data_IF_268561827100
#
_entry.id   IF_268561827100
#
_cell.length_a   1.000
_cell.length_b   1.000
_cell.length_c   1.000
_cell.angle_alpha   90.00
_cell.angle_beta   90.00
_cell.angle_gamma   90.00
#
_symmetry.space_group_name_H-M   'P 1'
#
loop_
_entity.id
_entity.type
_entity.pdbx_description
1 polymer ?
#
# COMPACT_ATOMS: atom_id res chain seq x y z
N UNK A 1 -18.52 -12.67 -18.07
CA UNK A 1 -18.60 -14.24 -18.29
C UNK A 1 -17.93 -14.99 -17.40
N UNK A 2 -16.57 -14.72 -16.86
CA UNK A 2 -16.35 -15.94 -15.90
C UNK A 2 -16.59 -15.50 -14.54
N UNK A 3 -17.29 -14.46 -14.17
CA UNK A 3 -17.59 -14.20 -12.79
C UNK A 3 -19.09 -14.61 -12.86
N UNK A 4 -19.56 -14.57 -13.72
CA UNK A 4 -21.24 -14.98 -13.94
C UNK A 4 -21.54 -16.30 -14.03
N UNK A 5 -20.30 -17.33 -14.60
CA UNK A 5 -20.42 -18.75 -15.00
C UNK A 5 -20.00 -19.23 -13.48
N UNK A 6 -19.23 -19.00 -12.90
CA UNK A 6 -18.80 -19.62 -11.64
C UNK A 6 -19.53 -19.34 -10.23
N UNK A 7 -20.45 -17.69 -10.26
CA UNK A 7 -21.45 -17.52 -9.82
C UNK A 7 -22.94 -18.31 -9.93
N UNK A 8 -23.41 -18.76 -11.20
CA UNK A 8 -24.42 -19.36 -11.19
C UNK A 8 -24.29 -21.02 -10.83
N UNK A 9 -22.84 -21.74 -10.90
CA UNK A 9 -22.67 -22.60 -10.73
C UNK A 9 -22.55 -22.89 -8.87
N UNK A 10 -21.90 -21.56 -8.19
CA UNK A 10 -22.16 -21.44 -6.83
C UNK A 10 -23.64 -21.42 -6.29
N UNK A 11 -24.40 -20.39 -7.12
CA UNK A 11 -25.85 -20.36 -7.17
C UNK A 11 -26.57 -21.91 -6.64
N UNK A 12 -26.69 -22.68 -7.60
CA UNK A 12 -26.85 -24.12 -7.92
C UNK A 12 -26.40 -24.97 -7.30
N UNK A 13 -24.99 -24.97 -6.71
CA UNK A 13 -24.66 -25.84 -5.42
C UNK A 13 -25.00 -25.32 -4.02
N UNK A 14 -25.22 -24.19 -3.88
CA UNK A 14 -26.21 -23.47 -2.48
C UNK A 14 -27.52 -23.93 -2.70
N UNK A 15 -28.43 -23.82 -3.51
CA UNK A 15 -29.68 -24.39 -4.09
C UNK A 15 -30.08 -25.74 -3.62
N UNK A 16 -28.96 -27.00 -3.98
CA UNK A 16 -29.11 -27.81 -4.29
C UNK A 16 -28.81 -28.44 -2.92
N UNK A 17 -27.66 -27.94 -1.86
CA UNK A 17 -27.40 -28.47 -0.68
C UNK A 17 -26.90 -27.64 0.39
N UNK A 18 -27.39 -26.17 0.40
CA UNK A 18 -27.92 -25.76 1.70
C UNK A 18 -28.81 -26.16 2.75
N UNK A 19 -28.78 -26.46 3.54
CA UNK A 19 -30.04 -26.78 4.67
C UNK A 19 -30.55 -25.43 4.77
N UNK A 20 -30.68 -24.39 4.46
CA UNK A 20 -31.88 -23.41 4.66
C UNK A 20 -32.53 -23.30 3.68
N UNK A 21 -31.48 -23.31 2.29
CA UNK A 21 -32.95 -23.38 1.40
C UNK A 21 -33.75 -24.56 0.90
N UNK A 22 -32.91 -25.61 1.59
CA UNK A 22 -33.41 -26.79 1.34
C UNK A 22 -33.80 -27.82 2.44
N UNK A 23 -34.76 -27.96 3.36
CA UNK A 23 -34.58 -28.21 4.85
C UNK A 23 -34.73 -29.42 4.66
N UNK A 24 -35.57 -30.42 3.62
CA UNK A 24 -35.44 -31.60 3.34
C UNK A 24 -34.24 -32.55 3.51
N UNK A 25 -33.11 -31.88 3.39
CA UNK A 25 -32.24 -32.68 3.21
C UNK A 25 -31.47 -32.93 5.26
N UNK A 26 -31.85 -31.80 5.92
CA UNK A 26 -31.51 -32.89 7.34
C UNK A 26 -32.45 -33.58 7.81
N UNK A 27 -33.32 -33.94 7.22
CA UNK A 27 -35.15 -34.91 7.27
C UNK A 27 -34.12 -36.24 6.80
N UNK A 28 -33.33 -36.47 5.84
CA UNK A 28 -32.71 -37.24 5.74
C UNK A 28 -31.36 -37.32 6.11
N UNK A 29 -31.26 -38.97 6.90
CA UNK A 29 -29.98 -39.26 7.52
C UNK A 29 -28.89 -38.66 6.71
N UNK A 30 -28.11 -37.91 6.97
CA UNK A 30 -26.98 -37.42 6.20
C UNK A 30 -25.70 -38.06 6.11
N UNK A 31 -24.75 -38.43 4.65
CA UNK A 31 -23.66 -39.32 4.53
C UNK A 31 -22.31 -37.59 4.58
N UNK A 32 -21.31 -38.59 4.79
CA UNK A 32 -20.60 -37.60 4.84
C UNK A 32 -19.56 -37.15 3.81
N UNK A 33 -20.37 -37.00 2.52
CA UNK A 33 -20.35 -36.48 1.29
C UNK A 33 -20.66 -35.23 1.57
N UNK A 34 -22.48 -35.31 2.28
CA UNK A 34 -23.33 -34.24 2.25
C UNK A 34 -22.39 -33.51 3.55
N UNK A 35 -22.26 -34.21 4.40
CA UNK A 35 -21.58 -33.30 5.62
C UNK A 35 -20.40 -32.81 5.30
N UNK A 36 -19.87 -32.46 4.08
CA UNK A 36 -18.63 -32.03 3.83
C UNK A 36 -19.25 -30.94 3.08
N UNK A 37 -20.15 -31.35 2.26
CA UNK A 37 -20.75 -30.04 1.31
C UNK A 37 -20.96 -28.62 2.14
N UNK A 38 -21.81 -28.82 3.48
CA UNK A 38 -22.43 -28.31 4.63
C UNK A 38 -21.32 -27.81 4.82
N UNK A 39 -20.16 -28.29 5.31
CA UNK A 39 -18.87 -27.89 5.92
C UNK A 39 -18.39 -26.70 4.76
N UNK A 40 -18.02 -27.02 3.75
CA UNK A 40 -17.44 -25.95 2.44
C UNK A 40 -18.84 -24.72 2.35
N UNK A 41 -19.96 -24.84 2.36
CA UNK A 41 -20.63 -24.03 2.20
C UNK A 41 -20.73 -23.34 3.75
N UNK A 42 -20.67 -23.65 4.78
CA UNK A 42 -20.56 -22.36 6.38
C UNK A 42 -19.06 -21.93 5.86
N UNK A 43 -18.01 -22.09 5.76
CA UNK A 43 -16.44 -22.06 5.24
C UNK A 43 -16.78 -20.95 4.29
N UNK A 44 -17.38 -20.57 3.23
CA UNK A 44 -17.17 -20.01 2.37
C UNK A 44 -18.56 -18.66 2.73
N UNK A 45 -19.71 -18.74 3.41
CA UNK A 45 -19.94 -17.94 3.98
C UNK A 45 -19.67 -17.26 5.44
N UNK A 46 -18.68 -18.03 5.92
CA UNK A 46 -18.31 -17.03 7.57
C UNK A 46 -16.81 -16.15 6.58
N UNK A 47 -16.85 -16.68 5.50
CA UNK A 47 -15.39 -15.74 4.64
C UNK A 47 -16.38 -14.66 4.20
N UNK A 48 -17.34 -15.01 3.33
CA UNK A 48 -18.07 -13.84 2.63
C UNK A 48 -18.40 -13.03 4.06
N UNK A 49 -19.14 -12.91 4.72
CA UNK A 49 -19.20 -12.32 6.11
C UNK A 49 -18.23 -11.67 6.90
N UNK A 50 -16.92 -12.56 6.87
CA UNK A 50 -15.90 -11.86 7.35
C UNK A 50 -15.50 -10.35 6.21
N UNK A 51 -15.38 -10.74 4.96
CA UNK A 51 -14.89 -9.70 3.93
C UNK A 51 -16.38 -8.23 3.82
N UNK A 52 -17.53 -8.95 4.22
CA UNK A 52 -18.27 -7.71 4.31
C UNK A 52 -18.16 -6.71 5.57
N UNK A 53 -17.73 -7.63 6.51
CA UNK A 53 -17.16 -6.97 8.33
C UNK A 53 -15.92 -5.92 7.72
N UNK A 54 -15.36 -6.55 6.54
CA UNK A 54 -13.95 -6.22 6.76
C UNK A 54 -14.13 -4.26 5.87
N UNK A 55 -15.24 -4.77 4.98
CA UNK A 55 -15.60 -3.17 4.09
C UNK A 55 -16.18 -2.84 5.01
N UNK A 56 -17.11 -2.82 5.84
CA UNK A 56 -17.72 -2.00 6.55
C UNK A 56 -17.11 -1.49 7.78
N UNK A 57 -16.26 -2.24 8.46
CA UNK A 57 -15.84 -1.92 9.95
C UNK A 57 -14.11 -1.50 9.74
N UNK A 58 -14.01 -1.12 8.80
CA UNK A 58 -12.62 -0.86 8.00
C UNK A 58 -11.70 -1.73 8.74
N UNK A 59 -11.99 -2.72 9.24
CA UNK A 59 -10.56 -3.80 9.99
C UNK A 59 -11.27 -5.08 10.15
N UNK A 60 -10.34 -6.16 10.57
CA UNK A 60 -10.46 -7.20 11.03
C UNK A 60 -10.59 -8.25 12.30
N UNK A 61 -11.88 -8.09 12.97
CA UNK A 61 -11.46 -8.66 13.89
C UNK A 61 -11.35 -9.82 14.09
N UNK A 62 -10.32 -10.70 14.42
CA UNK A 62 -10.01 -11.94 13.90
C UNK A 62 -11.07 -12.45 15.63
N UNK A 63 -11.03 -12.14 16.31
CA UNK A 63 -11.74 -12.76 17.67
C UNK A 63 -12.87 -12.54 17.83
N UNK A 64 -13.70 -12.17 16.60
CA UNK A 64 -15.36 -11.87 16.14
C UNK A 64 -15.71 -13.69 15.38
N UNK A 65 -14.32 -14.06 14.55
CA UNK A 65 -13.80 -15.25 13.48
C UNK A 65 -14.94 -16.44 14.83
N UNK A 66 -14.49 -16.92 15.92
CA UNK A 66 -15.15 -17.80 16.12
C UNK A 66 -16.87 -17.81 16.25
N UNK A 67 -17.42 -16.60 16.75
CA UNK A 67 -18.85 -16.01 16.63
C UNK A 67 -18.95 -16.22 15.75
N UNK A 68 -19.21 -15.70 14.40
CA UNK A 68 -19.35 -16.13 12.90
C UNK A 68 -19.48 -16.99 13.13
N UNK A 69 -18.21 -17.79 12.92
CA UNK A 69 -18.63 -19.63 12.65
C UNK A 69 -19.52 -20.19 13.37
N UNK A 70 -19.57 -19.66 14.39
CA UNK A 70 -20.51 -20.33 15.63
C UNK A 70 -22.10 -20.01 14.88
N UNK A 71 -22.15 -18.48 14.35
CA UNK A 71 -23.67 -18.26 13.72
C UNK A 71 -24.03 -19.01 12.96
N UNK A 72 -22.91 -18.68 12.02
CA UNK A 72 -23.19 -19.95 10.89
C UNK A 72 -23.18 -21.41 10.63
N UNK A 73 -22.83 -21.70 11.19
CA UNK A 73 -23.16 -23.39 11.39
C UNK A 73 -24.38 -23.41 12.18
N UNK A 74 -24.95 -22.60 13.36
CA UNK A 74 -26.37 -22.72 14.03
C UNK A 74 -26.96 -22.31 13.17
N UNK A 75 -27.31 -21.70 12.33
CA UNK A 75 -28.41 -21.05 11.08
C UNK A 75 -28.14 -22.35 10.11
N UNK A 76 -27.56 -23.36 9.65
CA UNK A 76 -27.22 -24.34 9.05
C UNK A 76 -27.74 -26.10 9.64
N UNK A 77 -27.47 -25.81 11.24
CA UNK A 77 -27.45 -26.94 11.98
C UNK A 77 -26.35 -27.84 12.24
N UNK A 78 -24.83 -27.25 11.86
CA UNK A 78 -24.21 -27.96 11.68
C UNK A 78 -23.31 -28.04 12.76
N UNK A 79 -23.73 -29.49 13.76
CA UNK A 79 -23.22 -29.44 14.66
C UNK A 79 -21.86 -30.42 15.10
N UNK A 80 -21.31 -30.99 15.99
CA UNK A 80 -20.51 -31.90 16.13
C UNK A 80 -21.27 -33.33 16.56
N UNK A 81 -22.48 -33.63 16.88
CA UNK A 81 -23.35 -34.56 16.63
C UNK A 81 -23.60 -35.13 14.92
N UNK A 82 -23.52 -34.08 14.57
CA UNK A 82 -24.09 -34.49 12.79
C UNK A 82 -22.64 -35.12 11.71
N UNK A 83 -21.71 -34.52 12.54
CA UNK A 83 -20.69 -35.34 11.91
C UNK A 83 -20.33 -36.53 12.74
N UNK A 84 -20.25 -37.20 13.72
CA UNK A 84 -20.50 -38.40 14.82
C UNK A 84 -21.46 -39.06 14.04
N UNK A 85 -22.79 -38.34 13.23
CA UNK A 85 -23.51 -39.44 13.23
C UNK A 85 -23.30 -39.60 11.62
N UNK A 86 -22.88 -38.51 10.65
CA UNK A 86 -22.34 -38.96 9.19
C UNK A 86 -21.41 -39.91 9.26
N UNK A 87 -20.35 -40.06 10.05
CA UNK A 87 -19.51 -41.36 10.33
C UNK A 87 -20.10 -42.92 10.63
N UNK A 88 -21.11 -42.67 11.36
CA UNK A 88 -21.96 -44.05 12.41
C UNK A 88 -22.35 -44.04 10.71
N UNK A 89 -22.97 -43.13 10.44
CA UNK A 89 -23.69 -44.31 9.17
C UNK A 89 -22.73 -44.32 7.99
N UNK A 90 -21.73 -44.35 7.85
CA UNK A 90 -20.81 -44.40 6.51
C UNK A 90 -20.47 -45.59 6.69
N UNK A 91 -20.59 -46.18 8.02
CA UNK A 91 -19.93 -47.85 8.42
C UNK A 91 -21.48 -48.78 8.48
N UNK A 92 -22.47 -48.28 8.40
CA UNK A 92 -23.40 -48.90 8.28
C UNK A 92 -23.23 -50.11 6.39
N UNK A 93 -23.31 -51.35 6.87
CA UNK A 93 -23.14 -52.26 5.59
C UNK A 93 -23.92 -51.94 4.54
N UNK A 94 -24.89 -51.75 4.71
CA UNK A 94 -25.96 -51.65 3.52
C UNK A 94 -25.61 -50.53 2.43
N UNK A 95 -25.57 -49.44 3.15
CA UNK A 95 -24.33 -48.12 2.49
C UNK A 95 -23.45 -48.68 2.04
N UNK A 96 -22.86 -49.46 2.68
CA UNK A 96 -20.99 -49.34 1.97
C UNK A 96 -20.98 -50.96 1.06
N UNK A 97 -22.29 -51.51 1.12
CA UNK A 97 -22.63 -52.17 -0.09
C UNK A 97 -23.27 -51.36 -1.03
N UNK A 98 -23.90 -50.33 -0.93
CA UNK A 98 -25.12 -49.78 -1.98
C UNK A 98 -23.95 -48.56 -2.58
N UNK A 99 -22.63 -47.94 -2.11
CA UNK A 99 -21.82 -47.24 -2.45
C UNK A 99 -20.88 -48.12 -2.59
N UNK A 100 -20.77 -49.68 -2.65
CA UNK A 100 -19.53 -50.12 -3.88
C UNK A 100 -20.14 -50.38 -4.63
N UNK A 101 -21.22 -50.66 -5.16
CA UNK A 101 -22.48 -50.77 -6.32
C UNK A 101 -22.09 -49.78 -7.14
N UNK A 102 -22.08 -48.18 -6.18
CA UNK A 102 -22.24 -46.76 -7.41
C UNK A 102 -20.41 -46.80 -7.38
N UNK A 103 -19.88 -47.42 -6.90
CA UNK A 103 -18.16 -47.09 -6.82
C UNK A 103 -17.93 -47.86 -8.11
N UNK A 104 -18.20 -49.13 -8.15
CA UNK A 104 -18.08 -50.33 -9.16
C UNK A 104 -18.55 -50.12 -10.42
N UNK A 105 -19.81 -48.67 -10.67
CA UNK A 105 -21.09 -48.40 -12.04
C UNK A 105 -19.66 -47.23 -11.96
N UNK A 106 -19.39 -46.74 -11.16
CA UNK A 106 -17.97 -44.97 -11.72
C UNK A 106 -16.79 -45.55 -12.35
N UNK A 107 -16.23 -46.84 -11.84
CA UNK A 107 -15.30 -47.49 -12.18
C UNK A 107 -15.64 -48.67 -13.65
N UNK A 108 -16.19 -48.61 -13.79
CA UNK A 108 -16.81 -49.29 -14.93
C UNK A 108 -17.26 -47.96 -16.08
N UNK A 109 -18.05 -47.08 -15.82
CA UNK A 109 -18.21 -46.00 -16.54
C UNK A 109 -16.70 -45.22 -16.95
N UNK A 110 -15.47 -44.85 -15.48
CA UNK A 110 -14.33 -44.39 -16.03
C UNK A 110 -13.30 -45.23 -16.93
N UNK A 111 -13.47 -46.42 -16.70
CA UNK A 111 -12.80 -47.40 -17.53
C UNK A 111 -13.33 -47.31 -19.59
N UNK A 112 -14.63 -47.10 -19.61
CA UNK A 112 -15.09 -47.09 -20.96
C UNK A 112 -14.89 -45.74 -21.17
N UNK A 113 -14.81 -44.50 -20.34
CA UNK A 113 -14.96 -42.66 -20.79
C UNK A 113 -13.34 -42.57 -21.09
N UNK A 114 -12.36 -43.04 -20.02
CA UNK A 114 -10.60 -42.82 -19.94
C UNK A 114 -9.83 -43.09 -21.67
N UNK A 115 -10.51 -43.78 -22.35
CA UNK A 115 -9.78 -44.33 -23.51
C UNK A 115 -10.43 -43.28 -24.31
N UNK A 116 -11.40 -42.99 -24.52
CA UNK A 116 -12.27 -41.43 -25.40
C UNK A 116 -11.65 -40.48 -24.96
N UNK A 117 -11.47 -39.88 -23.70
CA UNK A 117 -10.89 -38.55 -23.29
C UNK A 117 -9.54 -39.11 -23.74
N UNK A 118 -8.91 -39.57 -23.41
CA UNK A 118 -7.30 -39.77 -23.23
C UNK A 118 -7.04 -39.45 -24.68
N UNK A 119 -7.88 -39.87 -25.75
CA UNK A 119 -7.77 -39.71 -27.36
C UNK A 119 -7.74 -37.95 -27.69
N UNK A 120 -8.82 -37.99 -27.05
CA UNK A 120 -9.29 -36.06 -27.05
C UNK A 120 -8.05 -34.86 -26.60
N UNK A 121 -7.49 -36.17 -25.14
CA UNK A 121 -6.31 -34.76 -25.07
C UNK A 121 -5.43 -34.82 -25.66
N UNK A 122 -4.92 -36.01 -26.21
CA UNK A 122 -3.82 -36.53 -26.91
C UNK A 122 -3.73 -36.21 -28.12
N UNK A 123 -4.67 -35.55 -29.02
CA UNK A 123 -4.56 -35.03 -30.24
C UNK A 123 -5.37 -33.28 -29.78
N UNK A 124 -5.40 -32.69 -28.57
CA UNK A 124 -5.45 -31.24 -27.92
C UNK A 124 -3.67 -31.06 -27.78
N UNK A 125 -2.74 -31.70 -27.25
CA UNK A 125 -1.31 -31.88 -27.09
C UNK A 125 -0.76 -31.95 -28.23
N UNK A 126 -1.01 -32.72 -29.50
CA UNK A 126 -0.41 -32.67 -30.40
C UNK A 126 -0.57 -31.47 -31.50
N UNK A 127 -1.98 -30.67 -30.94
CA UNK A 127 -2.30 -29.54 -32.27
C UNK A 127 -1.69 -28.23 -31.35
N UNK A 128 -0.47 -28.27 -29.87
CA UNK A 128 -0.10 -27.44 -29.33
C UNK A 128 0.46 -26.12 -30.10
N UNK A 129 0.46 -26.15 -31.43
CA UNK A 129 1.69 -25.23 -32.45
C UNK A 129 0.34 -24.58 -33.04
N UNK A 130 -1.12 -24.40 -33.21
CA UNK A 130 -1.55 -23.41 -33.38
C UNK A 130 -2.86 -22.88 -32.40
N UNK A 131 -2.84 -21.88 -31.98
CA UNK A 131 -3.62 -21.57 -31.02
C UNK A 131 -4.41 -20.72 -31.18
N UNK A 132 -5.69 -21.60 -32.38
CA UNK A 132 -6.95 -21.54 -32.42
C UNK A 132 -7.55 -22.81 -32.07
N UNK A 133 -8.73 -22.61 -31.54
CA UNK A 133 -9.68 -23.97 -31.23
C UNK A 133 -9.30 -24.92 -30.22
N UNK A 134 -8.67 -24.73 -29.30
CA UNK A 134 -9.16 -25.55 -27.95
C UNK A 134 -10.57 -26.02 -28.05
N UNK A 135 -10.86 -26.93 -27.93
CA UNK A 135 -12.60 -27.80 -27.64
C UNK A 135 -12.91 -27.26 -26.02
N UNK A 136 -13.28 -26.52 -25.34
CA UNK A 136 -13.94 -26.03 -24.20
C UNK A 136 -14.20 -27.07 -22.94
N UNK A 137 -14.21 -28.31 -23.66
CA UNK A 137 -14.25 -29.25 -22.86
C UNK A 137 -13.34 -30.06 -22.51
N UNK A 138 -11.85 -29.69 -22.81
CA UNK A 138 -11.01 -30.52 -21.97
C UNK A 138 -10.09 -29.75 -21.16
N UNK A 139 -9.42 -31.02 -20.66
CA UNK A 139 -8.55 -30.93 -19.77
C UNK A 139 -7.64 -29.65 -19.43
N UNK A 140 -6.72 -30.08 -21.16
CA UNK A 140 -5.54 -28.96 -21.34
C UNK A 140 -5.96 -27.84 -21.26
N UNK A 141 -6.84 -27.65 -22.05
CA UNK A 141 -7.70 -26.07 -21.65
C UNK A 141 -7.97 -25.48 -20.50
N UNK A 142 -8.17 -26.15 -19.74
CA UNK A 142 -8.53 -25.98 -18.84
C UNK A 142 -7.39 -25.47 -17.93
N UNK A 143 -6.76 -26.57 -17.95
CA UNK A 143 -4.79 -26.74 -17.34
C UNK A 143 -4.05 -25.47 -17.99
N UNK A 144 -4.29 -25.09 -19.08
CA UNK A 144 -3.51 -24.06 -19.95
C UNK A 144 -3.98 -22.64 -19.24
N UNK A 145 -5.74 -22.00 -19.03
CA UNK A 145 -5.94 -21.33 -18.49
C UNK A 145 -5.35 -21.35 -17.22
N UNK A 146 -5.90 -22.05 -16.01
CA UNK A 146 -5.67 -22.00 -14.83
C UNK A 146 -4.59 -21.77 -14.46
N UNK A 147 -3.43 -22.77 -14.63
CA UNK A 147 -2.31 -23.36 -14.19
C UNK A 147 -1.01 -21.83 -14.14
N UNK A 148 -1.28 -21.39 -15.14
CA UNK A 148 -0.51 -19.57 -15.00
C UNK A 148 -1.37 -18.89 -14.13
N UNK A 149 -2.15 -18.62 -13.62
CA UNK A 149 -2.78 -18.44 -12.83
C UNK A 149 -2.43 -18.63 -11.21
N UNK A 150 -3.22 -19.72 -11.40
CA UNK A 150 -2.55 -21.13 -9.64
C UNK A 150 -1.10 -20.38 -9.48
N UNK A 151 -0.28 -20.73 -10.73
CA UNK A 151 1.32 -20.48 -10.21
C UNK A 151 1.60 -18.86 -10.11
N UNK A 152 1.01 -18.05 -10.23
CA UNK A 152 0.91 -16.62 -10.01
C UNK A 152 0.35 -16.12 -8.92
N UNK A 153 -0.78 -16.58 -8.49
CA UNK A 153 -1.35 -16.79 -7.29
C UNK A 153 -0.36 -17.51 -6.02
N UNK A 154 -0.06 -18.50 -6.21
CA UNK A 154 0.99 -19.42 -4.87
C UNK A 154 2.00 -18.51 -5.28
N UNK A 155 2.73 -18.07 -5.88
CA UNK A 155 4.12 -17.02 -6.06
C UNK A 155 3.47 -16.06 -5.25
N UNK A 156 2.63 -15.14 -5.67
CA UNK A 156 2.24 -14.08 -4.61
C UNK A 156 1.77 -14.29 -3.33
N UNK A 157 0.90 -15.34 -3.39
CA UNK A 157 0.91 -15.42 -1.50
C UNK A 157 2.45 -15.90 -0.78
N UNK A 158 3.29 -16.56 -1.67
CA UNK A 158 4.47 -16.79 -0.99
C UNK A 158 5.39 -15.51 -0.62
N UNK A 159 5.15 -14.68 -1.54
CA UNK A 159 5.82 -13.25 -1.25
C UNK A 159 4.93 -12.58 0.27
N UNK A 160 3.96 -12.29 0.43
CA UNK A 160 3.13 -11.97 1.25
C UNK A 160 3.47 -12.18 2.34
N UNK A 161 2.83 -13.96 2.72
CA UNK A 161 3.92 -14.62 3.57
C UNK A 161 4.87 -14.58 3.98
N UNK A 162 6.29 -14.40 3.00
CA UNK A 162 7.18 -13.61 3.93
C UNK A 162 7.72 -12.48 4.17
N UNK A 163 7.07 -11.59 3.20
CA UNK A 163 6.78 -10.07 3.95
C UNK A 163 6.04 -9.71 5.24
N UNK A 164 5.17 -11.03 5.31
CA UNK A 164 4.30 -10.76 6.75
C UNK A 164 5.03 -11.37 7.87
N UNK A 165 5.89 -12.98 7.88
CA UNK A 165 7.08 -13.67 8.55
C UNK A 165 8.28 -12.45 8.23
N UNK A 166 8.76 -11.48 7.67
CA UNK A 166 10.06 -10.47 8.12
C UNK A 166 9.82 -9.28 8.58
N UNK A 167 8.44 -8.89 8.76
CA UNK A 167 7.89 -7.44 8.81
C UNK A 167 8.19 -6.91 10.23
N UNK A 168 7.97 -8.08 11.23
CA UNK A 168 8.53 -8.03 12.74
C UNK A 168 9.75 -7.17 12.56
N UNK A 169 10.46 -8.22 12.60
CA UNK A 169 12.14 -8.07 12.66
C UNK A 169 12.35 -6.70 11.66
N UNK A 170 12.43 -6.27 10.64
CA UNK A 170 12.55 -4.93 10.25
C UNK A 170 12.16 -4.25 10.90
N UNK A 171 10.47 -4.66 11.41
CA UNK A 171 10.39 -3.11 12.34
C UNK A 171 11.04 -3.07 13.33
N UNK A 172 11.22 -3.91 14.56
CA UNK A 172 12.27 -3.72 15.02
C UNK A 172 13.63 -3.40 14.73
N UNK A 173 13.85 -3.69 13.77
CA UNK A 173 15.38 -3.00 13.33
C UNK A 173 15.58 -1.65 13.41
N UNK A 174 13.72 -1.16 12.63
CA UNK A 174 14.36 -0.17 12.09
C UNK A 174 13.74 1.21 13.03
N UNK A 175 13.18 0.94 14.21
CA UNK A 175 12.57 1.32 15.24
C UNK A 175 13.72 1.02 16.09
N UNK A 176 13.90 0.32 17.09
CA UNK A 176 14.56 0.38 18.32
C UNK A 176 16.47 -0.24 18.09
N UNK A 177 16.92 -1.01 17.21
CA UNK A 177 18.49 -1.18 16.97
C UNK A 177 19.28 -0.09 16.56
N UNK A 178 19.12 0.63 15.81
CA UNK A 178 19.41 1.67 15.20
C UNK A 178 19.57 2.76 15.88
N UNK A 179 20.96 2.99 16.59
CA UNK A 179 20.90 4.32 17.51
C UNK A 179 20.37 5.45 17.70
N UNK A 180 19.42 5.58 18.47
CA UNK A 180 18.58 7.30 18.63
C UNK A 180 19.54 8.33 18.72
N UNK A 181 19.95 8.73 17.76
CA UNK A 181 20.99 10.22 17.56
C UNK A 181 19.56 11.23 18.17
N UNK A 182 19.92 12.00 18.64
CA UNK A 182 19.20 13.01 19.38
C UNK A 182 18.59 13.52 18.37
N UNK A 183 17.04 13.87 17.54
CA UNK A 183 17.12 14.69 16.78
C UNK A 183 16.61 15.80 17.49
N UNK A 184 17.57 16.89 17.12
CA UNK A 184 17.89 18.03 17.18
C UNK A 184 16.35 19.38 17.14
N UNK A 185 15.38 18.31 16.06
CA UNK A 185 14.26 19.43 15.12
C UNK A 185 12.89 18.89 16.77
N UNK A 186 13.49 17.92 17.72
CA UNK A 186 12.70 17.66 18.84
C UNK A 186 13.21 18.42 20.27
N UNK A 187 13.60 19.16 20.21
CA UNK A 187 14.14 20.13 21.81
C UNK A 187 13.01 20.33 22.61
N UNK A 188 11.60 20.93 21.90
CA UNK A 188 10.89 21.80 22.31
C UNK A 188 9.61 20.69 22.15
N UNK A 189 9.06 20.47 23.30
CA UNK A 189 7.32 20.58 23.28
C UNK A 189 6.20 21.25 22.49
N UNK A 190 5.77 20.62 21.23
CA UNK A 190 4.89 22.01 21.13
C UNK A 190 3.68 22.61 21.33
N UNK A 191 3.70 23.76 21.37
CA UNK A 191 2.45 24.73 21.77
C UNK A 191 1.43 24.28 21.08
N UNK A 192 1.13 23.86 20.17
CA UNK A 192 -0.62 23.79 19.68
C UNK A 192 -0.55 24.96 18.49
N UNK A 193 -0.31 25.79 18.04
CA UNK A 193 -0.33 26.74 17.33
C UNK A 193 0.65 26.22 16.33
N UNK A 194 0.13 26.30 14.48
CA UNK A 194 0.55 25.65 13.59
C UNK A 194 0.88 27.20 12.83
N UNK A 195 2.24 27.11 12.47
CA UNK A 195 2.63 28.24 11.21
C UNK A 195 3.15 27.54 10.23
N UNK A 196 2.72 28.20 9.10
CA UNK A 196 2.80 27.83 7.50
C UNK A 196 3.73 28.40 6.99
N UNK A 197 4.62 28.41 6.09
CA UNK A 197 4.89 29.22 5.00
C UNK A 197 5.59 27.92 3.56
N UNK A 198 5.51 28.68 2.45
CA UNK A 198 5.66 28.01 1.15
C UNK A 198 6.89 28.89 0.27
N UNK A 199 7.91 28.34 -0.45
CA UNK A 199 8.61 28.98 -1.23
C UNK A 199 8.00 29.14 -2.69
N UNK A 200 8.91 30.18 -3.12
CA UNK A 200 8.32 30.27 -4.59
C UNK A 200 8.44 29.14 -5.58
N UNK A 201 7.83 29.41 -6.47
CA UNK A 201 7.96 28.31 -7.71
C UNK A 201 9.06 27.65 -8.31
N UNK A 202 9.28 26.59 -8.55
CA UNK A 202 10.64 26.29 -9.55
C UNK A 202 10.03 25.94 -10.79
N UNK A 203 10.24 26.27 -11.90
CA UNK A 203 10.48 25.54 -12.78
C UNK A 203 10.94 23.56 -13.05
N UNK A 204 9.56 22.63 -13.01
CA UNK A 204 10.19 20.92 -13.10
C UNK A 204 11.33 20.71 -14.20
N UNK A 205 11.07 21.74 -15.54
CA UNK A 205 11.82 21.24 -16.31
C UNK A 205 13.35 21.22 -15.95
N UNK A 206 13.29 22.30 -15.43
CA UNK A 206 14.84 22.55 -14.27
C UNK A 206 15.15 21.47 -13.81
N UNK A 207 14.36 21.02 -13.20
CA UNK A 207 15.10 19.68 -12.02
C UNK A 207 14.86 18.77 -13.29
N UNK A 208 13.60 18.61 -14.07
CA UNK A 208 13.91 16.95 -14.81
C UNK A 208 15.07 17.70 -16.01
N UNK A 209 15.95 18.55 -15.93
CA UNK A 209 17.57 18.50 -16.86
C UNK A 209 18.15 17.92 -15.67
N UNK A 210 18.57 18.40 -14.67
CA UNK A 210 19.08 17.73 -13.70
C UNK A 210 18.72 16.60 -13.53
N UNK A 211 17.84 16.06 -13.63
CA UNK A 211 17.95 14.32 -13.58
C UNK A 211 18.18 13.80 -14.12
N UNK A 212 18.50 14.21 -15.75
CA UNK A 212 18.55 13.64 -16.88
C UNK A 212 20.52 13.65 -16.85
N UNK A 213 20.74 14.67 -16.67
CA UNK A 213 22.14 15.11 -16.27
C UNK A 213 22.82 13.93 -15.19
N UNK A 214 22.25 13.67 -14.50
CA UNK A 214 22.92 12.82 -13.21
C UNK A 214 22.14 11.74 -12.98
N UNK A 215 20.98 11.24 -13.78
CA UNK A 215 20.46 10.15 -13.66
C UNK A 215 19.67 9.61 -12.37
N UNK A 216 19.70 10.56 -11.54
CA UNK A 216 18.75 10.75 -10.20
C UNK A 216 16.81 10.86 -10.93
N UNK A 217 16.75 10.87 -9.99
CA UNK A 217 14.58 10.92 -10.12
C UNK A 217 14.84 12.50 -9.97
N UNK A 218 13.37 12.75 -10.59
CA UNK A 218 13.02 14.54 -10.02
C UNK A 218 12.87 14.26 -8.82
N UNK A 219 12.64 13.26 -7.47
CA UNK A 219 12.40 13.59 -6.17
C UNK A 219 13.99 13.19 -5.61
N UNK A 220 14.96 12.71 -6.10
CA UNK A 220 16.12 12.78 -5.27
C UNK A 220 16.43 14.39 -5.52
N UNK A 221 16.71 14.97 -6.57
CA UNK A 221 16.80 16.54 -6.99
C UNK A 221 16.25 17.43 -5.81
N UNK A 222 15.01 17.12 -5.82
CA UNK A 222 14.08 17.94 -5.21
C UNK A 222 14.54 17.59 -3.24
N UNK A 223 14.81 16.61 -3.07
CA UNK A 223 15.04 15.81 -1.82
C UNK A 223 16.49 17.04 -1.14
N UNK A 224 17.79 16.34 -2.64
CA UNK A 224 18.47 17.23 -2.09
C UNK A 224 18.91 18.85 -1.70
N UNK A 225 18.10 19.40 -2.41
CA UNK A 225 17.77 20.79 -2.58
C UNK A 225 16.93 21.12 -1.04
N UNK A 226 16.21 20.37 -0.91
CA UNK A 226 15.34 20.49 0.74
C UNK A 226 16.77 20.03 2.00
N UNK A 227 17.96 19.40 1.62
CA UNK A 227 18.66 19.12 2.61
C UNK A 227 19.55 20.29 2.70
N UNK A 228 19.57 21.00 1.35
CA UNK A 228 20.56 22.20 1.49
C UNK A 228 20.00 23.21 2.10
N UNK A 229 18.57 23.12 2.00
CA UNK A 229 17.70 24.69 2.18
C UNK A 229 17.55 24.27 4.09
N UNK A 230 17.64 23.13 4.58
CA UNK A 230 17.75 22.38 5.68
C UNK A 230 19.29 23.30 6.40
N UNK A 231 20.21 22.98 5.89
CA UNK A 231 21.55 23.65 6.60
C UNK A 231 21.37 24.97 6.81
N UNK A 232 20.95 25.52 6.43
CA UNK A 232 20.96 26.91 5.77
C UNK A 232 19.93 27.45 6.49
N UNK A 233 19.42 26.37 7.16
CA UNK A 233 17.81 27.17 8.77
C UNK A 233 18.87 26.61 10.33
N UNK A 234 19.68 25.34 9.82
CA UNK A 234 20.48 25.08 11.09
C UNK A 234 21.78 26.30 11.50
N UNK A 235 22.22 26.78 10.03
CA UNK A 235 23.24 27.49 10.10
C UNK A 235 22.87 29.09 10.76
N UNK A 236 21.58 29.72 10.37
CA UNK A 236 20.92 30.52 10.98
C UNK A 236 20.63 30.54 12.45
N UNK A 237 20.29 28.94 12.95
CA UNK A 237 19.90 28.93 14.21
C UNK A 237 21.54 29.03 15.19
N UNK A 238 22.27 29.04 13.86
CA UNK A 238 23.72 29.02 15.18
C UNK A 238 23.41 27.92 15.83
N UNK A 239 23.26 27.03 15.54
CA UNK A 239 23.17 25.63 15.78
C UNK A 239 24.29 24.67 15.14
N UNK A 240 25.21 23.65 15.54
CA UNK A 240 25.92 22.43 14.91
C UNK A 240 24.63 22.03 14.33
N UNK A 241 24.65 21.93 12.55
CA UNK A 241 24.23 21.38 11.68
C UNK A 241 24.55 19.65 11.60
N UNK A 242 23.45 19.29 12.29
CA UNK A 242 23.46 17.25 12.30
C UNK A 242 23.88 17.01 11.32
N UNK A 243 24.34 15.56 11.51
CA UNK A 243 25.00 14.78 10.49
C UNK A 243 23.84 14.17 9.56
N UNK A 244 23.30 13.61 10.03
CA UNK A 244 22.08 13.51 9.72
C UNK A 244 20.64 13.88 9.97
N UNK A 245 19.50 14.50 9.47
CA UNK A 245 17.93 14.11 9.47
C UNK A 245 17.60 12.58 8.79
N UNK A 246 16.64 12.93 10.40
CA UNK A 246 15.99 11.20 9.18
C UNK A 246 14.40 11.96 9.18
N UNK A 247 14.07 11.80 8.39
CA UNK A 247 12.21 11.65 7.73
C UNK A 247 11.62 10.61 7.45
N UNK A 248 10.03 10.81 7.44
CA UNK A 248 9.45 9.93 6.77
C UNK A 248 8.70 10.82 5.82
N UNK A 249 8.71 10.01 4.97
CA UNK A 249 8.78 10.22 3.05
C UNK A 249 7.51 9.58 2.72
N UNK A 250 6.62 10.54 2.03
CA UNK A 250 5.35 9.50 2.04
C UNK A 250 4.69 10.16 0.64
N UNK A 251 4.80 9.32 -0.49
CA UNK A 251 4.25 9.75 -1.62
C UNK A 251 2.41 9.78 -1.79
N UNK A 252 2.18 11.47 -2.21
CA UNK A 252 0.38 11.01 -2.10
C UNK A 252 -0.17 11.35 -3.75
N UNK A 253 -0.95 11.10 -4.52
CA UNK A 253 -0.92 11.56 -5.36
C UNK A 253 -2.22 12.82 -5.57
N UNK A 254 -1.91 14.16 -6.30
CA UNK A 254 -3.11 14.83 -5.89
C UNK A 254 -4.35 14.93 -6.22
N UNK A 255 -4.64 13.91 -6.70
CA UNK A 255 -6.29 13.05 -6.92
C UNK A 255 -6.61 12.40 -5.40
N UNK A 256 -5.93 12.00 -4.65
CA UNK A 256 -6.36 11.20 -3.34
C UNK A 256 -6.61 12.38 -2.34
N UNK A 257 -5.41 13.67 -2.68
CA UNK A 257 -5.76 14.84 -1.69
C UNK A 257 -7.23 15.17 -1.63
N UNK A 258 -7.48 16.24 -3.12
CA UNK A 258 -8.85 16.53 -3.30
C UNK A 258 -10.02 15.30 -3.80
N UNK A 259 -9.56 14.50 -4.25
CA UNK A 259 -11.02 13.50 -4.59
C UNK A 259 -10.20 12.48 -3.81
N UNK A 260 -11.58 11.67 -2.95
CA UNK A 260 -11.54 10.96 -1.75
C UNK A 260 -11.21 10.14 -2.57
N UNK A 261 -9.98 9.51 -2.77
CA UNK A 261 -9.71 8.34 -3.82
C UNK A 261 -8.56 7.52 -2.80
N UNK A 262 -8.96 6.14 -2.75
CA UNK A 262 -8.19 5.15 -1.81
C UNK A 262 -7.20 5.06 -2.27
N UNK A 263 -6.22 5.84 -3.17
CA UNK A 263 -4.86 5.13 -3.36
C UNK A 263 -3.90 4.99 -1.92
N UNK A 264 -3.81 3.87 -1.80
CA UNK A 264 -3.07 3.68 -0.25
C UNK A 264 -1.23 3.56 -1.02
N UNK A 265 -0.83 4.29 -0.20
CA UNK A 265 0.73 4.32 -0.36
C UNK A 265 1.10 4.86 0.96
N UNK A 266 2.27 3.67 1.19
CA UNK A 266 2.87 3.53 2.14
C UNK A 266 3.64 5.02 2.58
N UNK A 267 4.56 4.53 3.83
CA UNK A 267 6.11 5.44 4.54
C UNK A 267 7.11 4.83 3.88
N UNK A 268 8.05 5.51 3.29
CA UNK A 268 9.78 4.95 3.26
C UNK A 268 10.27 6.20 4.47
N UNK A 269 10.95 5.44 5.19
CA UNK A 269 11.94 6.18 6.40
C UNK A 269 13.54 6.67 5.79
N UNK A 270 13.88 7.74 5.75
CA UNK A 270 14.82 7.63 4.75
C UNK A 270 15.58 8.94 5.83
N UNK A 271 17.07 8.82 5.36
CA UNK A 271 18.30 9.49 6.33
C UNK A 271 18.55 10.46 5.29
N UNK A 272 18.39 11.56 5.51
CA UNK A 272 18.61 13.02 4.66
C UNK A 272 19.87 13.33 4.98
N UNK A 273 21.16 13.68 4.35
CA UNK A 273 22.83 13.78 4.96
C UNK A 273 23.10 14.75 4.69
N UNK A 274 22.88 15.73 6.25
CA UNK A 274 23.15 17.18 6.43
C UNK A 274 24.78 17.45 6.46
N UNK A 275 25.84 16.38 6.58
CA UNK A 275 27.18 16.62 6.04
C UNK A 275 27.86 15.33 5.46
N UNK A 276 28.67 15.33 4.22
CA UNK A 276 29.05 14.07 3.52
C UNK A 276 30.22 14.03 4.30
N UNK A 277 31.11 12.76 3.85
CA UNK A 277 31.98 12.14 4.78
C UNK A 277 33.17 12.83 4.39
N UNK A 278 33.13 13.55 2.76
CA UNK A 278 34.33 14.17 2.15
C UNK A 278 34.10 15.18 2.27
N UNK A 279 33.26 16.01 1.82
CA UNK A 279 33.52 17.26 1.98
C UNK A 279 32.64 18.37 2.44
N UNK A 280 32.91 19.02 3.32
CA UNK A 280 31.70 19.77 4.36
C UNK A 280 31.36 20.80 2.74
N UNK A 281 29.88 20.38 2.27
CA UNK A 281 28.82 20.81 1.17
C UNK A 281 29.21 21.15 -0.14
N UNK A 282 29.63 19.57 -0.46
CA UNK A 282 29.14 19.11 -1.91
C UNK A 282 27.98 18.89 -1.98
N UNK A 283 27.35 19.34 -2.73
CA UNK A 283 26.13 18.87 -3.48
C UNK A 283 25.70 17.75 -4.12
N UNK A 284 27.25 17.49 -4.87
CA UNK A 284 26.82 16.00 -5.63
C UNK A 284 27.60 14.83 -5.14
N UNK A 285 27.92 15.11 -4.02
CA UNK A 285 28.07 14.15 -2.49
C UNK A 285 26.80 13.84 -2.06
N UNK A 286 26.04 15.03 -1.60
CA UNK A 286 24.86 14.83 -1.12
C UNK A 286 24.01 14.14 -1.69
N UNK A 287 23.30 14.09 -3.09
CA UNK A 287 23.09 13.67 -3.76
C UNK A 287 22.92 12.64 -4.14
N UNK A 288 24.21 12.03 -4.27
CA UNK A 288 24.72 10.22 -4.15
C UNK A 288 24.33 9.52 -3.11
N UNK A 289 24.67 10.01 -1.95
CA UNK A 289 24.17 9.47 -1.01
C UNK A 289 22.62 9.90 -0.59
N UNK A 290 22.16 10.63 -1.23
CA UNK A 290 20.69 10.15 -1.26
C UNK A 290 19.94 9.62 -1.82
N UNK A 291 20.56 9.13 -3.29
CA UNK A 291 20.30 8.05 -3.93
C UNK A 291 20.61 6.42 -3.49
N UNK A 292 21.85 6.23 -2.78
CA UNK A 292 21.78 5.55 -2.21
C UNK A 292 21.22 4.90 -0.85
N UNK A 293 20.68 5.93 0.32
CA UNK A 293 19.49 5.82 1.18
C UNK A 293 18.30 5.88 0.73
N UNK A 294 17.94 6.69 -0.51
CA UNK A 294 16.62 5.95 -1.60
C UNK A 294 16.85 4.72 -2.09
N UNK A 295 17.50 4.20 -2.40
CA UNK A 295 17.75 2.51 -2.79
C UNK A 295 18.17 1.53 -1.75
N UNK A 296 18.58 2.04 -1.08
CA UNK A 296 18.55 1.09 0.94
C UNK A 296 17.21 0.95 1.26
N UNK A 297 16.47 2.39 1.15
CA UNK A 297 15.16 2.04 1.93
C UNK A 297 13.93 1.29 0.86
N UNK A 298 13.89 1.61 -0.46
CA UNK A 298 13.33 0.46 -0.87
C UNK A 298 13.21 -0.97 -1.00
N UNK A 299 14.63 -1.19 -0.98
CA UNK A 299 14.70 -2.52 -0.89
C UNK A 299 14.59 -2.60 0.47
N UNK A 300 14.99 -2.22 1.65
CA UNK A 300 15.22 -2.83 2.95
C UNK A 300 13.59 -3.16 3.75
N UNK A 301 13.01 -1.76 3.41
CA UNK A 301 11.19 -1.14 3.70
C UNK A 301 10.40 -1.58 3.45
N UNK A 302 10.52 -2.49 2.44
CA UNK A 302 8.97 -3.02 1.32
C UNK A 302 8.16 -3.90 2.67
N UNK A 303 8.53 -3.90 3.33
CA UNK A 303 7.30 -4.39 4.93
C UNK A 303 6.61 -3.08 5.33
N UNK A 304 7.60 -2.42 5.64
CA UNK A 304 7.34 -1.00 6.16
C UNK A 304 6.42 -0.33 5.56
N UNK A 305 6.49 -0.33 4.16
CA UNK A 305 5.71 0.65 3.03
C UNK A 305 4.29 -0.60 2.71
N UNK A 306 4.77 -1.11 2.82
CA UNK A 306 3.72 -2.30 2.41
C UNK A 306 2.21 -2.43 3.37
N UNK A 307 2.84 -2.34 4.61
CA UNK A 307 2.24 -2.28 6.19
C UNK A 307 1.59 -0.99 6.26
N UNK A 308 2.07 0.04 6.23
CA UNK A 308 1.69 1.41 5.88
C UNK A 308 0.70 2.04 4.97
N UNK A 309 0.65 1.23 3.82
CA UNK A 309 -0.13 0.97 2.55
C UNK A 309 -1.58 0.56 3.11
N UNK A 310 -1.09 -0.82 3.89
CA UNK A 310 -2.34 -1.25 3.95
C UNK A 310 -3.13 -1.37 5.20
N UNK A 311 -2.37 -0.08 6.27
CA UNK A 311 -3.14 0.45 7.25
C UNK A 311 -4.11 1.97 6.66
N UNK A 312 -3.26 2.22 5.49
CA UNK A 312 -3.80 3.62 5.12
C UNK A 312 -5.23 3.27 4.18
N UNK A 313 -5.42 1.89 3.85
CA UNK A 313 -6.42 1.87 2.59
C UNK A 313 -7.30 0.51 3.87
N UNK A 314 -6.92 0.23 4.81
CA UNK A 314 -8.09 -1.07 5.11
C UNK A 314 -7.86 -1.11 7.09
N UNK A 315 -7.46 -0.22 7.26
CA UNK A 315 -6.92 0.13 8.89
C UNK A 315 -6.48 -1.34 9.51
N UNK A 316 -5.81 -2.31 8.71
CA UNK A 316 -5.22 -3.63 9.59
C UNK A 316 -4.45 -3.43 10.73
N UNK A 317 -3.72 -3.07 10.89
CA UNK A 317 -2.83 -2.61 11.97
C UNK A 317 -3.75 -1.77 12.70
N UNK A 318 -4.80 -1.13 12.60
CA UNK A 318 -5.32 -0.45 13.58
C UNK A 318 -6.34 -1.40 14.71
N UNK A 319 -6.97 -1.74 13.43
CA UNK A 319 -7.66 -3.13 13.90
C UNK A 319 -7.46 -4.63 14.57
N UNK A 320 -5.88 -5.10 13.91
CA UNK A 320 -5.53 -6.02 15.02
C UNK A 320 -4.89 -6.10 15.94
N UNK A 321 -4.02 -4.52 16.29
CA UNK A 321 -2.90 -3.98 16.65
C UNK A 321 -3.71 -3.51 18.30
N UNK A 322 -3.84 -3.42 19.14
CA UNK A 322 -4.55 -2.83 20.51
C UNK A 322 -3.98 -1.23 20.71
N UNK A 323 -5.12 -0.33 20.86
CA UNK A 323 -4.33 1.34 20.30
C UNK A 323 -2.85 1.54 21.25
N UNK A 324 -3.18 1.33 22.27
CA UNK A 324 -1.92 1.57 23.30
C UNK A 324 -0.56 1.01 22.55
N UNK A 325 -0.09 -0.63 21.92
CA UNK A 325 0.74 -0.58 21.31
C UNK A 325 0.83 0.16 20.18
N UNK A 326 0.00 0.40 19.43
CA UNK A 326 -0.07 1.61 18.45
C UNK A 326 0.35 2.72 18.47
N UNK A 327 0.07 3.29 19.32
CA UNK A 327 0.41 4.65 20.04
C UNK A 327 1.99 4.68 20.83
N UNK A 328 2.41 3.50 20.96
CA UNK A 328 3.91 3.70 21.44
C UNK A 328 4.78 3.16 20.39
N UNK A 329 4.12 2.23 19.34
CA UNK A 329 5.03 2.43 18.02
C UNK A 329 4.81 3.83 17.15
N UNK A 330 3.93 4.00 17.05
CA UNK A 330 3.87 5.65 16.58
C UNK A 330 4.43 6.79 16.93
N UNK A 331 4.97 6.66 18.72
CA UNK A 331 5.39 7.56 19.66
C UNK A 331 7.20 7.06 19.17
N UNK A 332 7.45 5.91 19.42
CA UNK A 332 8.95 5.69 18.57
C UNK A 332 8.85 5.91 17.31
N UNK A 333 8.78 6.33 16.31
CA UNK A 333 8.50 6.23 15.40
C UNK A 333 8.71 7.97 15.44
N UNK A 334 7.98 8.42 15.54
CA UNK A 334 7.72 10.04 15.39
C UNK A 334 9.06 10.65 16.17
N UNK A 335 9.48 10.00 16.99
CA UNK A 335 10.50 10.20 18.17
C UNK A 335 12.01 10.00 17.36
N UNK A 336 11.75 9.11 16.53
CA UNK A 336 12.89 8.79 16.02
C UNK A 336 13.64 9.44 14.11
N UNK A 337 11.99 10.00 13.44
CA UNK A 337 11.89 10.68 12.38
C UNK A 337 11.26 12.01 12.81
N UNK A 338 11.77 12.51 12.85
CA UNK A 338 11.61 14.13 13.47
C UNK A 338 10.45 14.80 12.31
N UNK A 339 11.37 14.52 11.14
CA UNK A 339 10.58 15.56 10.42
C UNK A 339 10.04 14.46 8.90
N UNK A 340 8.50 15.10 8.59
CA UNK A 340 7.63 14.37 7.59
C UNK A 340 7.99 15.34 6.33
N UNK A 341 7.77 14.48 5.46
CA UNK A 341 8.52 14.72 4.00
C UNK A 341 7.41 14.25 3.42
N UNK A 342 6.02 15.19 2.60
CA UNK A 342 5.12 14.64 1.80
C UNK A 342 5.51 14.95 0.48
N UNK A 343 5.34 14.05 -1.02
CA UNK A 343 5.28 14.45 -2.18
C UNK A 343 4.40 14.54 -2.58
N UNK A 344 3.59 15.89 -3.40
CA UNK A 344 2.52 15.91 -4.03
C UNK A 344 2.62 15.99 -5.68
N UNK A 345 2.29 14.79 -6.33
CA UNK A 345 2.80 14.84 -7.39
C UNK A 345 1.13 14.24 -8.43
N UNK A 346 0.93 14.67 -9.33
CA UNK A 346 0.00 14.41 -10.66
C UNK A 346 -1.19 15.72 -11.02
N UNK A 347 -2.54 15.57 -11.63
CA UNK A 347 -2.56 16.43 -12.31
C UNK A 347 -3.70 16.77 -11.31
N UNK A 348 -3.93 18.06 -11.46
CA UNK A 348 -5.37 18.73 -10.49
C UNK A 348 -6.32 19.08 -11.40
N UNK A 349 -7.69 17.89 -11.04
CA UNK A 349 -8.67 18.51 -11.77
C UNK A 349 -9.58 19.44 -11.90
N UNK A 350 -8.90 20.32 -11.34
CA UNK A 350 -9.76 21.81 -11.48
C UNK A 350 -8.70 22.83 -12.13
N UNK A 351 -9.48 23.34 -13.48
CA UNK A 351 -9.13 24.42 -14.24
C UNK A 351 -9.20 25.89 -13.42
N UNK A 352 -7.93 26.65 -14.07
CA UNK A 352 -8.34 27.98 -13.89
C UNK A 352 -7.83 28.50 -12.08
N UNK A 353 -6.68 27.72 -11.73
CA UNK A 353 -5.90 27.81 -10.84
C UNK A 353 -4.43 28.30 -10.85
N UNK A 354 -4.20 29.17 -10.55
CA UNK A 354 -3.05 29.95 -10.77
C UNK A 354 -1.68 29.60 -10.07
N UNK A 355 -1.97 28.83 -8.61
CA UNK A 355 -1.14 27.77 -8.10
C UNK A 355 -1.40 27.25 -6.63
N UNK A 356 -1.71 26.42 -6.35
CA UNK A 356 -2.09 25.22 -5.10
C UNK A 356 -0.68 24.97 -4.36
N UNK A 357 -0.74 25.10 -3.40
CA UNK A 357 -0.17 24.71 -2.01
C UNK A 357 -0.91 23.59 -0.62
N UNK A 358 -0.05 22.31 -0.86
CA UNK A 358 -0.73 21.46 0.02
C UNK A 358 0.37 21.55 1.28
N UNK A 359 -0.50 21.52 2.55
CA UNK A 359 0.85 21.14 3.45
C UNK A 359 -0.08 19.91 4.42
N UNK A 360 0.37 19.26 4.89
CA UNK A 360 -0.32 17.93 6.12
C UNK A 360 0.45 18.58 7.39
N UNK A 361 -0.42 18.69 8.70
CA UNK A 361 -0.08 18.98 10.13
C UNK A 361 0.88 17.79 10.47
N UNK A 362 2.03 18.56 11.01
CA UNK A 362 2.81 17.98 11.69
C UNK A 362 2.12 16.97 12.56
N UNK A 363 2.57 14.85 12.69
CA UNK A 363 1.85 13.63 13.44
C UNK A 363 3.05 13.64 14.48
N UNK A 364 2.44 12.94 15.83
CA UNK A 364 2.70 12.52 16.83
C UNK A 364 4.00 13.58 17.77
N UNK A 365 5.09 13.12 17.65
CA UNK A 365 5.95 14.51 18.09
C UNK A 365 6.54 15.02 16.96
N UNK A 366 6.64 14.68 16.21
CA UNK A 366 7.04 15.59 14.68
C UNK A 366 6.63 17.27 14.78
N UNK A 367 8.06 18.10 14.75
CA UNK A 367 7.43 19.81 14.93
C UNK A 367 7.66 20.18 13.51
N UNK A 368 8.32 19.83 12.59
CA UNK A 368 7.99 20.30 11.18
C UNK A 368 7.30 18.92 10.01
N UNK A 369 6.77 19.37 9.34
CA UNK A 369 6.37 18.95 8.19
C UNK A 369 6.77 19.60 6.98
N UNK A 370 7.15 18.99 5.99
CA UNK A 370 7.42 19.76 4.87
C UNK A 370 6.52 19.13 3.82
N UNK A 371 6.41 19.72 2.76
CA UNK A 371 5.57 19.12 1.94
C UNK A 371 6.06 19.76 0.16
N UNK A 372 6.20 18.93 -0.69
CA UNK A 372 6.92 19.04 -1.97
C UNK A 372 5.72 18.92 -3.04
N UNK A 373 5.19 20.10 -3.53
CA UNK A 373 3.82 19.88 -4.17
C UNK A 373 4.31 20.45 -5.40
N UNK A 374 4.36 19.30 -6.00
CA UNK A 374 4.56 19.87 -8.00
C UNK A 374 2.86 20.22 -8.36
N UNK A 375 2.62 21.46 -8.84
CA UNK A 375 1.64 21.62 -9.95
C UNK A 375 1.78 22.39 -11.36
N UNK A 376 1.31 21.83 -12.13
CA UNK A 376 1.29 22.37 -13.87
C UNK A 376 3.12 22.29 -13.77
N UNK A 377 3.82 23.07 -14.48
CA UNK A 377 5.39 22.88 -14.64
C UNK A 377 5.72 23.53 -13.43
N UNK A 378 5.59 23.42 -12.57
CA UNK A 378 6.37 23.93 -10.90
C UNK A 378 6.44 23.33 -10.02
N UNK A 379 7.31 23.32 -9.06
CA UNK A 379 6.78 22.94 -7.45
C UNK A 379 7.11 23.79 -6.30
N UNK A 380 6.61 23.45 -5.48
CA UNK A 380 6.79 24.60 -4.17
C UNK A 380 6.90 23.59 -3.22
N UNK A 381 7.82 23.90 -2.35
CA UNK A 381 7.97 23.35 -0.84
C UNK A 381 7.27 24.30 -0.06
N UNK A 382 5.97 23.27 0.83
CA UNK A 382 5.37 24.38 1.74
C UNK A 382 6.09 23.48 3.24
N UNK A 383 5.82 24.33 4.20
CA UNK A 383 6.54 24.06 5.32
C UNK A 383 5.39 24.58 6.43
N UNK A 384 5.19 23.48 7.48
CA UNK A 384 4.14 23.36 8.71
C UNK A 384 5.40 23.30 9.69
N UNK A 385 5.01 24.46 10.68
CA UNK A 385 5.79 24.22 11.67
C UNK A 385 4.67 24.49 13.10
N UNK A 386 5.26 23.99 14.46
CA UNK A 386 4.60 24.49 15.61
C UNK A 386 5.12 26.08 15.80
N UNK A 387 4.62 26.91 16.48
CA UNK A 387 4.93 28.14 16.48
C UNK A 387 5.99 28.44 17.61
N UNK A 388 6.30 27.27 18.56
CA UNK A 388 7.51 27.38 19.44
C UNK A 388 8.52 27.11 18.53
N UNK A 389 8.94 26.53 17.33
CA UNK A 389 9.85 26.15 16.93
C UNK A 389 10.20 27.72 16.07
N UNK A 390 9.26 28.63 15.98
CA UNK A 390 9.36 30.03 16.03
C UNK A 390 9.02 30.09 14.43
N UNK A 391 9.32 31.78 13.90
CA UNK A 391 9.46 32.06 12.74
C UNK A 391 9.78 31.44 11.47
N UNK A 392 11.38 31.06 11.87
CA UNK A 392 11.93 30.79 11.18
C UNK A 392 12.16 29.88 10.12
N UNK A 393 11.09 29.05 10.49
CA UNK A 393 10.49 27.46 9.19
C UNK A 393 10.58 28.04 7.77
N UNK A 394 10.22 29.35 7.58
CA UNK A 394 10.24 30.23 6.28
C UNK A 394 11.61 30.81 5.79
N UNK A 395 12.67 30.26 6.21
CA UNK A 395 14.18 29.85 5.78
C UNK A 395 14.22 28.93 4.94
N UNK A 396 13.98 27.96 5.37
CA UNK A 396 14.21 26.59 4.83
C UNK A 396 12.99 27.04 3.04
N UNK A 397 11.84 27.39 3.59
CA UNK A 397 11.02 27.88 2.38
C UNK A 397 11.70 28.88 1.19
N UNK A 398 11.94 29.79 1.73
CA UNK A 398 13.23 30.71 1.21
C UNK A 398 14.36 30.51 0.64
N UNK A 399 14.84 29.59 1.11
CA UNK A 399 16.34 29.02 0.84
C UNK A 399 16.08 28.32 -0.49
N UNK A 400 14.95 26.86 -0.44
CA UNK A 400 14.63 26.02 -0.92
C UNK A 400 14.94 26.48 -3.06
N UNK A 401 14.90 26.93 -3.25
CA UNK A 401 14.69 27.54 -4.90
C UNK A 401 16.28 28.34 -5.27
N UNK A 402 16.83 28.98 -4.06
CA UNK A 402 18.19 29.16 -4.17
C UNK A 402 18.99 27.69 -4.26
N UNK A 403 18.58 26.87 -3.23
CA UNK A 403 19.18 25.40 -3.38
C UNK A 403 18.90 24.91 -4.70
N UNK A 404 18.19 25.08 -5.02
CA UNK A 404 17.94 23.81 -6.22
C UNK A 404 18.47 24.61 -7.33
N UNK A 405 18.89 26.34 -7.68
CA UNK A 405 19.43 27.05 -8.27
C UNK A 405 20.93 26.68 -8.31
N UNK A 406 21.46 26.35 -7.25
CA UNK A 406 23.13 26.32 -6.81
C UNK A 406 23.20 24.97 -7.12
N UNK A 407 22.56 23.64 -6.92
CA UNK A 407 22.43 22.55 -7.90
C UNK A 407 22.56 22.56 -8.88
N UNK A 408 21.81 23.48 -9.68
CA UNK A 408 21.72 23.45 -11.27
C UNK A 408 23.02 23.66 -11.48
N UNK A 409 23.50 25.09 -11.00
CA UNK A 409 24.79 25.57 -11.31
C UNK A 409 26.03 24.48 -11.67
N UNK A 410 26.36 23.83 -9.96
CA UNK A 410 27.03 22.97 -9.63
C UNK A 410 26.85 21.70 -11.07
N UNK A 411 25.98 21.26 -11.49
CA UNK A 411 25.99 20.24 -12.14
C UNK A 411 25.77 20.87 -13.78
N UNK A 412 25.92 21.77 -14.17
CA UNK A 412 26.12 22.83 -14.87
C UNK A 412 24.95 23.05 -16.02
N UNK A 413 23.91 23.07 -15.58
CA UNK A 413 22.83 22.77 -16.51
C UNK A 413 22.26 24.23 -16.62
N UNK A 414 22.26 24.43 -18.01
CA UNK A 414 21.76 26.09 -18.20
C UNK A 414 20.62 26.41 -17.79
N UNK A 415 20.55 27.80 -17.12
CA UNK A 415 19.61 28.52 -16.78
C UNK A 415 18.27 28.77 -17.90
N UNK A 416 17.14 28.10 -17.38
CA UNK A 416 16.33 28.83 -18.42
C UNK A 416 16.10 30.18 -18.30
N UNK A 417 15.58 31.36 -19.43
CA UNK A 417 15.44 32.63 -18.97
C UNK A 417 14.00 32.48 -18.48
N UNK A 418 14.08 33.99 -17.15
CA UNK A 418 13.43 34.39 -16.42
C UNK A 418 12.26 34.51 -17.58
N UNK A 419 10.89 33.62 -17.72
CA UNK A 419 9.46 33.85 -18.53
C UNK A 419 9.20 35.21 -17.36
N UNK A 420 9.11 36.32 -17.17
CA UNK A 420 9.19 37.61 -17.17
C UNK A 420 7.63 37.25 -17.02
N UNK A 421 6.86 37.31 -15.68
CA UNK A 421 5.32 37.66 -16.14
C UNK A 421 4.78 38.95 -16.95
N UNK A 422 4.40 38.52 -17.98
CA UNK A 422 3.66 39.33 -19.21
C UNK A 422 2.95 40.37 -18.44
N UNK A 423 2.90 41.95 -18.67
CA UNK A 423 2.37 42.56 -17.65
C UNK A 423 0.11 42.21 -18.25
N UNK A 424 0.09 41.82 -16.93
CA UNK A 424 -1.87 41.55 -17.13
C UNK A 424 -1.96 43.41 -17.85
N UNK A 425 -3.26 43.31 -18.80
CA UNK A 425 -3.30 44.34 -19.16
C UNK A 425 -4.62 44.24 -18.69
N UNK A 426 -4.87 44.09 -17.21
CA UNK A 426 -6.47 44.48 -16.70
C UNK A 426 -6.11 44.61 -14.93
N UNK A 427 -5.27 45.51 -14.41
CA UNK A 427 -5.31 46.21 -12.72
C UNK A 427 -5.99 47.42 -12.78
N UNK A 428 -7.22 47.70 -12.65
CA UNK A 428 -7.67 48.94 -11.91
C UNK A 428 -6.84 48.90 -10.69
N UNK A 429 -6.54 50.48 -11.02
CA UNK A 429 -6.23 51.66 -10.39
C UNK A 429 -6.49 51.15 -8.96
N UNK A 430 -5.49 51.07 -7.50
CA UNK A 430 -6.12 51.32 -6.06
C UNK A 430 -5.27 52.68 -6.04
N UNK A 431 -6.61 53.19 -5.03
CA UNK A 431 -7.16 54.62 -5.05
C UNK A 431 -6.59 54.14 -3.66
N UNK A 432 -5.33 55.68 -2.97
CA UNK A 432 -5.38 55.36 -1.53
C UNK A 432 -6.87 56.22 -0.99
N UNK A 433 -6.59 55.52 0.30
CA UNK A 433 -7.71 56.25 1.19
C UNK A 433 -7.86 55.64 2.45
N UNK A 434 -7.44 56.34 3.44
CA UNK A 434 -7.88 55.91 4.87
C UNK A 434 -7.64 54.53 5.55
#
# INVERSE_FOLDING_TARGET
MFRESFSNYWNDFLYNNDPTEQPGILKKRIGICQCIKIATIVLVCTLKELARQCRKSGGLKLLELPSIVRRESRKRNFNSQMIYDSIAKSLNPIDVLCTCVALSYIVIASFLKTPFLLIRELRALLSRHKYCNYPTDTLMYTLSCYLPLTFQAIRETMSISWIAATAPKIIIEELFLKNPQSNRLQTISPCGRKVVAWSEEVDIELVRKMANVTGATEMEILLTATVDALKEYFKHLAVNVPDDVFATVKYVSQRSVFLRNHEARGILCIALPTRTPLFHDDLIEILQVIQRNVQNARSRQSAIYALTAAETSCGLISSCVPSIVLKLLLNQLSKRYSLCLTHVDGDLPVEGIDGAVYWRPPQGNCNMSMTLHRHRNGVRLGIMGDALIGPQHFIIARAFPKSVRNLAGVLGVPRAPIRSPSPNPLNPTTSPGY
#
